data_IF_635909934387
#
_entry.id   IF_635909934387
#
_cell.length_a   1.000
_cell.length_b   1.000
_cell.length_c   1.000
_cell.angle_alpha   90.00
_cell.angle_beta   90.00
_cell.angle_gamma   90.00
#
_symmetry.space_group_name_H-M   'P 1'
#
loop_
_entity.id
_entity.type
_entity.pdbx_description
1 polymer ?
#
# COMPACT_ATOMS: atom_id res chain seq x y z
N UNK A 1 -0.99 -22.51 9.29
CA UNK A 1 -0.93 -21.11 8.64
C UNK A 1 -1.28 -19.73 9.99
N UNK A 2 0.26 -19.33 10.39
CA UNK A 2 -0.28 -18.25 11.40
C UNK A 2 -0.66 -16.87 10.98
N UNK A 3 -1.60 -16.10 11.56
CA UNK A 3 -2.38 -15.05 11.60
C UNK A 3 -1.53 -14.50 11.45
N UNK A 4 -0.58 -13.83 10.46
CA UNK A 4 -0.23 -12.25 9.64
C UNK A 4 -1.69 -11.64 10.19
N UNK A 5 -1.50 -11.02 11.16
CA UNK A 5 -1.69 -10.23 12.09
C UNK A 5 -2.84 -9.40 10.79
N UNK A 6 -4.09 -9.92 10.05
CA UNK A 6 -4.74 -9.41 9.41
C UNK A 6 -5.58 -7.78 9.65
N UNK A 7 -5.87 -7.51 10.97
CA UNK A 7 -5.61 -6.09 11.50
C UNK A 7 -4.41 -5.28 10.53
N UNK A 8 -3.52 -5.39 10.41
CA UNK A 8 -2.48 -4.62 9.83
C UNK A 8 -2.83 -4.33 8.16
N UNK A 9 -3.69 -5.06 7.39
CA UNK A 9 -3.42 -4.75 6.05
C UNK A 9 -4.80 -4.46 5.92
N UNK A 10 -5.67 -4.37 7.15
CA UNK A 10 -7.21 -3.54 6.78
C UNK A 10 -6.84 -2.06 7.22
N UNK A 11 -5.58 -1.55 8.01
CA UNK A 11 -5.48 0.07 7.86
C UNK A 11 -4.37 0.44 6.51
N UNK A 12 -3.98 -0.44 5.87
CA UNK A 12 -3.38 0.20 4.90
C UNK A 12 -4.20 0.40 3.47
N UNK A 13 -3.85 1.46 3.08
CA UNK A 13 -4.79 2.27 1.93
C UNK A 13 -3.83 1.97 0.29
N UNK A 14 -4.13 1.85 -0.61
CA UNK A 14 -3.48 2.00 -1.49
C UNK A 14 -4.27 3.47 -2.30
N UNK A 15 -3.20 4.36 -2.78
CA UNK A 15 -3.89 5.94 -3.31
C UNK A 15 -3.53 5.58 -4.74
N UNK A 16 -3.95 5.53 -5.84
CA UNK A 16 -4.03 5.60 -6.91
C UNK A 16 -4.80 7.01 -7.72
N UNK A 17 -3.39 7.25 -8.54
CA UNK A 17 -4.07 8.49 -9.51
C UNK A 17 -5.30 8.35 -10.28
N UNK A 18 -6.27 9.26 -9.96
CA UNK A 18 -7.52 8.88 -11.11
C UNK A 18 -7.03 9.49 -12.55
N UNK A 19 -6.31 10.23 -12.39
CA UNK A 19 -5.71 10.98 -14.08
C UNK A 19 -6.20 12.47 -13.90
N UNK A 20 -7.30 12.86 -14.34
CA UNK A 20 -7.87 14.14 -14.03
C UNK A 20 -8.72 14.59 -13.21
N UNK A 21 -9.48 15.47 -12.55
CA UNK A 21 -8.26 16.58 -12.76
C UNK A 21 -7.14 15.77 -11.91
N UNK A 22 -5.74 17.12 -11.52
CA UNK A 22 -4.91 16.60 -10.66
C UNK A 22 -5.25 17.04 -9.31
N UNK A 23 -4.26 16.11 -8.36
CA UNK A 23 -4.70 15.80 -7.16
C UNK A 23 -5.75 14.78 -7.09
N UNK A 24 -6.13 14.25 -7.91
CA UNK A 24 -7.48 13.26 -7.55
C UNK A 24 -6.92 12.09 -7.93
N UNK A 25 -7.41 10.91 -6.34
CA UNK A 25 -7.15 9.82 -6.13
C UNK A 25 -8.46 8.47 -6.08
N UNK A 26 -8.17 7.25 -6.30
CA UNK A 26 -9.08 6.75 -5.73
C UNK A 26 -7.85 5.81 -4.63
N UNK A 27 -9.28 5.88 -3.70
CA UNK A 27 -8.67 5.22 -2.15
C UNK A 27 -9.23 3.64 -2.19
N UNK A 28 -8.04 2.81 -1.97
CA UNK A 28 -8.84 1.69 -2.34
C UNK A 28 -8.09 0.67 -0.67
N UNK A 29 -8.94 0.36 -0.42
CA UNK A 29 -8.35 -0.85 1.06
C UNK A 29 -7.75 -1.93 0.37
N UNK A 30 -6.26 -1.95 1.05
CA UNK A 30 -5.62 -3.16 0.62
C UNK A 30 -5.92 -4.49 1.27
N UNK A 31 -6.60 -5.06 1.74
CA UNK A 31 -7.01 -6.01 2.89
C UNK A 31 -8.67 -6.44 1.69
N UNK A 32 -9.15 -5.35 1.46
CA UNK A 32 -10.74 -5.83 1.37
C UNK A 32 -10.90 -5.94 -0.04
N UNK A 33 -9.95 -4.63 -1.08
CA UNK A 33 -9.69 -4.84 -2.75
C UNK A 33 -10.52 -3.57 -2.78
N UNK A 34 -11.75 -3.29 -1.69
CA UNK A 34 -12.88 -2.29 -1.57
C UNK A 34 -12.24 -0.56 -1.88
N UNK A 35 -13.21 -0.04 -2.56
CA UNK A 35 -12.60 1.93 -2.24
C UNK A 35 -13.71 1.79 -1.79
N UNK A 36 -13.14 3.67 -1.03
CA UNK A 36 -13.66 4.12 -0.29
C UNK A 36 -14.52 5.30 -0.96
N UNK A 37 -15.96 5.07 -0.56
CA UNK A 37 -16.78 5.93 -1.17
C UNK A 37 -17.70 6.80 -0.06
N UNK A 38 -18.16 8.04 -0.73
CA UNK A 38 -19.72 8.77 -0.21
C UNK A 38 -20.34 7.72 0.02
N UNK A 39 -21.47 7.92 1.19
CA UNK A 39 -22.76 7.46 1.42
C UNK A 39 -24.17 7.92 1.90
N UNK A 40 -25.28 7.82 1.09
CA UNK A 40 -25.52 9.39 1.93
C UNK A 40 -25.78 10.42 2.63
N UNK A 41 -24.85 11.23 2.00
CA UNK A 41 -24.31 12.54 1.79
C UNK A 41 -23.59 12.52 3.33
N UNK A 42 -23.20 12.05 3.83
CA UNK A 42 -22.75 12.23 5.58
C UNK A 42 -21.97 11.04 6.00
N UNK A 43 -21.81 9.83 5.15
CA UNK A 43 -21.31 8.61 5.82
C UNK A 43 -20.01 8.08 4.66
N UNK A 44 -18.71 7.48 5.45
CA UNK A 44 -18.13 6.85 4.12
C UNK A 44 -18.28 5.32 4.46
N UNK A 45 -18.36 4.87 3.55
CA UNK A 45 -18.29 3.48 3.57
C UNK A 45 -17.05 2.79 2.45
N UNK A 46 -17.25 1.45 2.67
CA UNK A 46 -16.12 0.42 1.40
C UNK A 46 -17.36 -0.16 0.49
N UNK A 47 -17.02 0.16 -0.90
CA UNK A 47 -17.70 -0.76 -1.78
C UNK A 47 -17.06 -1.59 -2.72
N UNK A 48 -17.50 -2.79 -3.33
CA UNK A 48 -17.08 -3.79 -3.99
C UNK A 48 -17.30 -3.61 -5.19
N UNK A 49 -16.67 -2.49 -6.23
CA UNK A 49 -16.87 -2.19 -7.46
C UNK A 49 -15.82 -1.42 -7.87
N UNK A 50 -15.26 -1.29 -9.16
CA UNK A 50 -14.82 -0.65 -10.47
C UNK A 50 -14.56 0.63 -9.48
N UNK A 51 -14.06 1.72 -9.48
CA UNK A 51 -14.37 3.64 -8.88
C UNK A 51 -15.47 3.81 -10.41
N UNK A 52 -16.12 4.80 -9.69
CA UNK A 52 -16.71 5.63 -10.93
C UNK A 52 -16.33 7.19 -10.34
N UNK A 53 -16.47 8.07 -10.86
CA UNK A 53 -16.40 9.51 -10.47
C UNK A 53 -16.48 9.59 -9.17
N UNK A 54 -17.54 9.13 -8.25
CA UNK A 54 -17.61 9.19 -7.00
C UNK A 54 -16.88 8.64 -5.87
N UNK A 55 -15.86 7.55 -6.65
CA UNK A 55 -14.78 7.14 -5.64
C UNK A 55 -13.42 8.21 -6.00
N UNK A 56 -13.45 9.20 -6.87
CA UNK A 56 -12.45 10.06 -6.88
C UNK A 56 -12.22 11.13 -6.02
N UNK A 57 -11.50 10.84 -4.89
CA UNK A 57 -11.22 11.72 -3.62
C UNK A 57 -10.12 12.98 -3.92
N UNK A 58 -10.36 14.37 -4.15
CA UNK A 58 -9.01 15.41 -4.11
C UNK A 58 -8.36 14.66 -2.26
N UNK A 59 -7.41 15.31 -3.32
CA UNK A 59 -6.32 15.38 -1.50
C UNK A 59 -5.18 16.27 -1.75
N UNK A 60 -5.75 17.30 -0.92
CA UNK A 60 -4.71 18.83 -0.95
C UNK A 60 -3.66 18.42 0.50
N UNK A 61 -2.74 18.44 -0.27
CA UNK A 61 -1.04 17.88 0.76
C UNK A 61 -0.39 19.62 1.07
N UNK A 62 -0.20 19.59 2.75
CA UNK A 62 0.42 20.44 3.23
C UNK A 62 2.05 20.76 3.18
N UNK A 63 2.02 19.72 2.40
CA UNK A 63 3.64 19.70 1.94
C UNK A 63 4.85 18.73 2.84
N UNK A 64 4.27 18.33 4.17
CA UNK A 64 5.06 17.45 4.81
C UNK A 64 4.69 16.06 4.97
N UNK A 65 2.94 15.68 5.56
CA UNK A 65 2.80 14.47 5.50
C UNK A 65 1.16 14.56 6.18
N UNK A 66 0.74 15.56 5.96
CA UNK A 66 -0.89 16.08 6.30
C UNK A 66 -1.45 16.46 5.15
N UNK A 67 -2.82 16.16 5.38
CA UNK A 67 -3.30 16.50 4.25
C UNK A 67 -5.10 16.36 4.77
N UNK A 68 -6.10 16.99 3.77
CA UNK A 68 -7.43 16.99 3.96
C UNK A 68 -7.67 16.29 2.56
N UNK A 69 -8.68 15.40 2.56
CA UNK A 69 -9.58 14.65 1.92
C UNK A 69 -10.31 15.28 1.24
N UNK A 70 -11.17 15.43 0.19
CA UNK A 70 -12.53 16.37 0.11
C UNK A 70 -13.11 15.70 -0.74
N UNK A 71 -14.39 14.92 -0.91
CA UNK A 71 -15.58 14.50 -1.58
C UNK A 71 -15.70 14.97 -2.91
N UNK A 72 -15.12 14.13 -4.00
CA UNK A 72 -15.38 14.61 -5.16
C UNK A 72 -16.57 15.50 -5.74
N UNK A 73 -18.22 15.22 -5.18
CA UNK A 73 -19.49 16.04 -5.44
C UNK A 73 -19.53 17.22 -4.70
N UNK A 74 -19.32 17.56 -3.74
CA UNK A 74 -19.17 18.27 -2.68
C UNK A 74 -17.98 18.77 -2.29
N UNK A 75 -18.72 20.23 -0.95
CA UNK A 75 -17.39 20.67 -0.43
C UNK A 75 -16.65 20.02 0.53
N UNK A 76 -17.68 18.83 1.18
CA UNK A 76 -17.44 18.17 2.69
C UNK A 76 -15.94 17.35 2.46
N UNK A 77 -15.53 16.93 3.86
CA UNK A 77 -13.86 16.65 3.69
C UNK A 77 -14.13 15.48 4.45
N UNK A 78 -13.24 14.59 4.41
CA UNK A 78 -13.23 13.24 5.38
C UNK A 78 -12.55 13.66 6.63
N UNK A 79 -13.28 13.31 7.66
CA UNK A 79 -13.43 13.54 9.18
C UNK A 79 -13.76 12.32 9.68
N UNK A 80 -13.15 12.60 11.16
CA UNK A 80 -13.66 11.63 12.52
C UNK A 80 -14.08 12.67 12.97
N UNK A 81 -15.09 12.13 13.88
CA UNK A 81 -15.84 12.53 15.09
C UNK A 81 -15.35 12.28 16.01
N UNK A 82 -14.93 12.93 17.40
CA UNK A 82 -14.28 12.96 18.22
C UNK A 82 -14.73 12.03 19.19
N UNK A 83 -15.62 11.77 19.39
CA UNK A 83 -16.38 10.80 20.14
C UNK A 83 -16.94 9.10 19.55
N UNK A 84 -16.20 9.10 18.33
CA UNK A 84 -16.85 8.08 17.14
C UNK A 84 -15.41 7.36 16.94
N UNK A 85 -15.09 6.08 16.61
CA UNK A 85 -14.70 5.52 15.81
C UNK A 85 -14.65 5.33 14.08
N UNK A 86 -15.73 6.25 13.70
CA UNK A 86 -16.28 6.17 12.62
C UNK A 86 -15.80 7.61 11.89
N UNK A 87 -15.36 6.90 10.43
CA UNK A 87 -15.60 7.69 9.59
C UNK A 87 -16.06 8.64 8.77
N UNK A 88 -16.24 9.53 8.61
CA UNK A 88 -17.31 10.56 8.02
C UNK A 88 -17.26 11.60 7.36
N UNK A 89 -18.06 12.15 6.83
CA UNK A 89 -18.16 13.57 5.77
C UNK A 89 -18.68 14.17 6.97
N UNK A 90 -17.65 14.99 6.93
CA UNK A 90 -18.03 16.24 7.82
C UNK A 90 -18.04 17.58 6.70
N UNK A 91 -18.76 18.35 6.93
CA UNK A 91 -19.35 19.81 6.26
C UNK A 91 -18.45 20.80 6.33
N UNK A 92 -18.20 21.98 5.77
CA UNK A 92 -17.00 22.75 5.61
C UNK A 92 -17.44 23.73 6.95
N UNK A 93 -18.16 23.45 8.06
CA UNK A 93 -18.61 24.51 9.15
C UNK A 93 -18.92 23.96 10.52
N UNK A 94 -18.49 23.00 10.92
CA UNK A 94 -18.77 21.87 12.25
C UNK A 94 -17.17 21.72 13.06
N UNK A 95 -17.03 22.66 14.35
CA UNK A 95 -16.19 22.56 14.86
C UNK A 95 -15.92 21.15 15.48
N UNK A 96 -16.32 20.39 15.26
CA UNK A 96 -16.72 18.97 16.04
C UNK A 96 -15.96 17.92 15.16
N UNK A 97 -15.21 17.79 14.26
CA UNK A 97 -14.66 17.29 13.10
C UNK A 97 -13.08 17.74 13.27
N UNK A 98 -12.38 16.63 13.36
CA UNK A 98 -10.91 16.21 13.09
C UNK A 98 -11.53 15.63 11.58
N UNK A 99 -10.78 16.88 10.43
CA UNK A 99 -10.60 16.50 8.97
C UNK A 99 -9.23 16.67 7.94
N UNK A 100 -8.39 16.52 9.59
CA UNK A 100 -6.46 16.67 9.30
C UNK A 100 -6.00 15.37 9.28
N UNK A 101 -5.31 14.90 8.35
CA UNK A 101 -5.21 13.05 8.34
C UNK A 101 -3.33 13.27 8.41
N UNK A 102 -2.93 12.27 8.86
CA UNK A 102 -1.44 12.24 8.72
C UNK A 102 -1.15 10.98 7.30
N UNK A 103 -0.89 11.29 6.64
CA UNK A 103 -0.75 9.28 5.78
C UNK A 103 1.12 9.62 6.18
N UNK A 104 1.42 8.39 6.57
CA UNK A 104 2.17 7.56 6.63
C UNK A 104 2.36 6.73 5.51
N UNK A 105 3.26 7.20 4.53
CA UNK A 105 3.68 6.15 2.82
C UNK A 105 4.51 4.79 3.66
N UNK A 106 3.99 3.71 3.74
CA UNK A 106 5.20 2.36 3.77
C UNK A 106 4.88 2.39 2.03
N UNK A 107 4.93 2.45 1.09
CA UNK A 107 5.70 1.98 0.19
C UNK A 107 7.01 2.42 -0.55
N UNK A 108 7.63 2.27 -1.29
CA UNK A 108 8.28 2.62 -2.24
C UNK A 108 8.13 2.40 -4.20
N UNK A 109 8.27 3.10 -4.79
CA UNK A 109 8.63 3.06 -6.47
C UNK A 109 9.97 2.28 -6.67
N UNK A 110 10.23 1.31 -7.27
CA UNK A 110 11.08 0.26 -8.05
C UNK A 110 11.77 1.66 -8.50
N UNK A 111 12.00 2.73 -8.53
CA UNK A 111 12.85 3.37 -9.05
C UNK A 111 14.13 3.64 -7.90
N UNK A 112 12.80 4.22 -6.87
CA UNK A 112 13.53 4.28 -5.14
C UNK A 112 14.27 3.46 -4.72
N UNK A 113 14.19 2.14 -4.79
CA UNK A 113 14.17 1.05 -4.60
C UNK A 113 16.04 0.81 -4.92
N UNK A 114 15.53 0.57 -6.48
CA UNK A 114 17.16 1.15 -7.49
C UNK A 114 18.11 1.64 -6.53
N UNK A 115 17.43 2.97 -6.19
CA UNK A 115 18.54 3.91 -6.05
C UNK A 115 19.18 3.84 -4.42
N UNK A 116 18.23 3.03 -3.61
CA UNK A 116 18.59 2.75 -2.47
C UNK A 116 19.48 1.56 -2.74
N UNK A 117 19.34 0.78 -3.21
CA UNK A 117 20.54 -0.62 -3.56
C UNK A 117 21.64 0.02 -4.24
N UNK A 118 21.83 1.07 -5.35
CA UNK A 118 22.60 1.32 -5.86
C UNK A 118 23.35 2.44 -4.51
N UNK A 119 23.19 3.23 -3.98
CA UNK A 119 24.07 3.90 -2.89
C UNK A 119 24.82 2.60 -1.77
N UNK A 120 24.23 1.68 -1.86
CA UNK A 120 25.26 0.51 -0.68
C UNK A 120 25.84 -0.70 -1.76
N UNK A 121 25.31 -0.45 -2.92
CA UNK A 121 26.64 -1.67 -3.56
C UNK A 121 26.95 -1.05 -4.54
N UNK A 122 27.54 0.23 -4.22
CA UNK A 122 28.06 1.07 -5.54
C UNK A 122 30.00 -0.15 -6.08
N UNK A 123 30.00 -1.02 -5.24
CA UNK A 123 31.78 -1.19 -5.05
C UNK A 123 31.59 -2.54 -6.35
N UNK A 124 30.07 -3.10 -6.61
CA UNK A 124 29.59 -4.23 -7.24
C UNK A 124 28.95 -3.96 -8.80
N UNK A 125 29.88 -3.34 -9.40
CA UNK A 125 29.75 -2.78 -10.93
C UNK A 125 28.73 -3.64 -11.45
N UNK A 126 28.82 -5.25 -11.65
CA UNK A 126 28.14 -5.53 -12.40
C UNK A 126 26.49 -6.57 -11.74
N UNK A 127 26.28 -6.29 -10.88
CA UNK A 127 24.95 -6.38 -10.12
C UNK A 127 24.12 -5.85 -11.18
N UNK A 128 24.19 -4.40 -10.89
CA UNK A 128 23.50 -3.19 -11.91
C UNK A 128 22.66 -3.46 -12.79
N UNK A 129 23.68 -4.76 -14.13
CA UNK A 129 23.24 -5.12 -15.34
C UNK A 129 22.39 -5.95 -15.21
N UNK A 130 21.73 -6.02 -14.09
CA UNK A 130 21.25 -7.63 -14.12
C UNK A 130 19.61 -7.51 -13.20
N UNK A 131 19.03 -6.42 -13.05
CA UNK A 131 18.69 -5.48 -11.64
C UNK A 131 17.56 -5.70 -12.87
N UNK A 132 16.50 -7.05 -12.18
CA UNK A 132 15.12 -6.60 -13.37
C UNK A 132 13.99 -6.23 -12.45
N UNK A 133 13.24 -5.09 -12.75
CA UNK A 133 12.33 -4.45 -12.32
C UNK A 133 11.22 -5.33 -12.71
N UNK A 134 10.22 -5.91 -11.79
CA UNK A 134 9.35 -6.35 -11.72
C UNK A 134 8.31 -5.91 -11.70
N UNK A 135 7.83 -4.52 -11.11
CA UNK A 135 6.79 -4.01 -10.84
C UNK A 135 7.47 -2.58 -10.41
N UNK A 136 6.29 -1.93 -10.67
CA UNK A 136 6.14 -0.11 -10.36
C UNK A 136 6.29 0.22 -8.91
N UNK A 137 5.36 -0.31 -8.49
CA UNK A 137 5.34 -0.01 -6.46
C UNK A 137 5.58 -1.30 -5.50
N UNK A 138 5.98 -0.80 -4.57
CA UNK A 138 6.08 -1.87 -3.98
C UNK A 138 6.06 -1.57 -2.24
N UNK A 139 5.25 -2.68 -1.48
CA UNK A 139 4.67 -2.34 0.29
C UNK A 139 5.62 -2.90 0.65
N UNK A 140 7.04 -1.88 1.81
CA UNK A 140 7.83 -2.06 2.60
C UNK A 140 7.26 -2.79 4.08
N UNK A 141 7.62 -4.38 4.10
CA UNK A 141 7.35 -5.28 5.12
C UNK A 141 8.74 -4.75 6.33
N UNK A 142 7.93 -4.48 7.67
CA UNK A 142 9.14 -4.26 9.06
C UNK A 142 9.52 -5.89 9.02
N UNK A 143 11.13 -5.77 9.53
CA UNK A 143 11.77 -7.01 9.32
C UNK A 143 11.45 -7.98 10.68
N UNK A 144 10.27 -7.73 11.48
CA UNK A 144 9.40 -8.72 11.97
C UNK A 144 8.57 -9.27 11.58
N UNK A 145 8.00 -8.53 10.62
CA UNK A 145 6.64 -9.44 9.14
C UNK A 145 7.89 -10.16 8.35
N UNK A 146 8.83 -9.81 7.55
CA UNK A 146 9.70 -10.50 7.27
C UNK A 146 9.84 -11.67 7.73
N UNK A 147 10.49 -11.51 8.92
CA UNK A 147 11.42 -12.75 9.33
C UNK A 147 9.67 -13.85 9.79
N UNK A 148 8.83 -13.40 9.88
CA UNK A 148 7.83 -14.43 9.61
C UNK A 148 7.50 -15.33 8.76
N UNK A 149 6.92 -14.22 7.79
CA UNK A 149 7.01 -15.21 6.52
C UNK A 149 7.93 -16.11 6.37
N UNK A 150 9.51 -15.97 6.82
CA UNK A 150 10.58 -16.26 6.47
C UNK A 150 10.47 -17.58 7.46
N UNK A 151 9.89 -17.59 8.13
CA UNK A 151 9.77 -18.67 9.65
C UNK A 151 8.59 -19.70 9.22
N UNK A 152 7.41 -19.82 8.45
CA UNK A 152 6.29 -19.65 7.96
C UNK A 152 6.88 -20.35 6.36
N UNK A 153 8.09 -20.84 6.33
CA UNK A 153 8.33 -20.72 4.66
C UNK A 153 8.85 -22.17 4.84
N UNK A 154 8.50 -23.31 4.06
CA UNK A 154 9.21 -25.03 4.55
C UNK A 154 10.29 -24.95 4.49
N UNK A 155 10.40 -25.67 5.47
CA UNK A 155 12.16 -26.24 5.86
C UNK A 155 12.66 -26.77 5.15
N UNK A 156 13.63 -26.87 3.91
CA UNK A 156 13.91 -27.82 3.48
C UNK A 156 15.93 -27.91 3.74
N UNK A 157 15.57 -29.57 3.63
CA UNK A 157 17.47 -29.32 3.94
C UNK A 157 18.10 -28.86 2.93
N UNK A 158 19.54 -28.05 3.03
CA UNK A 158 20.48 -27.96 1.98
C UNK A 158 20.77 -29.31 1.41
N UNK A 159 21.12 -29.33 -0.33
CA UNK A 159 21.35 -30.05 -1.40
C UNK A 159 22.15 -29.60 -1.62
N UNK A 160 23.52 -30.01 -2.15
CA UNK A 160 24.12 -29.08 -3.46
C UNK A 160 23.24 -29.34 -4.53
N UNK A 161 23.42 -28.78 -5.18
CA UNK A 161 22.72 -28.65 -6.82
C UNK A 161 21.42 -29.16 -7.05
N UNK A 162 20.49 -29.57 -5.82
CA UNK A 162 19.53 -29.83 -5.97
C UNK A 162 18.51 -28.64 -4.87
N UNK A 163 19.03 -28.25 -4.14
CA UNK A 163 18.05 -26.93 -3.03
C UNK A 163 19.44 -26.68 -2.09
N UNK A 164 20.11 -25.55 -2.85
CA UNK A 164 21.18 -24.79 -2.21
C UNK A 164 20.72 -23.26 -2.22
N UNK A 165 21.43 -22.43 -2.28
CA UNK A 165 21.32 -20.78 -1.47
C UNK A 165 20.70 -20.20 -2.78
N UNK A 166 20.26 -20.54 -4.07
CA UNK A 166 19.56 -19.96 -5.17
C UNK A 166 17.90 -20.39 -5.12
N UNK A 167 17.82 -21.51 -4.55
CA UNK A 167 16.74 -21.76 -4.37
C UNK A 167 16.20 -21.61 -2.96
N UNK A 168 16.72 -21.59 -2.09
CA UNK A 168 16.37 -20.76 -0.87
C UNK A 168 16.35 -19.42 -0.79
N UNK A 169 16.84 -18.64 -1.70
CA UNK A 169 16.28 -17.40 -2.06
C UNK A 169 15.36 -16.48 -3.14
N UNK A 170 15.00 -18.25 -3.91
CA UNK A 170 13.57 -17.65 -4.47
C UNK A 170 12.29 -18.85 -4.48
N UNK A 171 12.79 -19.42 -3.00
CA UNK A 171 11.49 -20.25 -2.23
C UNK A 171 11.10 -21.21 -3.85
N UNK A 172 11.44 -21.60 -4.56
CA UNK A 172 11.11 -22.73 -6.29
C UNK A 172 10.92 -23.75 -5.80
N UNK A 173 10.05 -24.30 -5.60
CA UNK A 173 9.89 -26.07 -5.89
C UNK A 173 10.00 -26.69 -7.32
N UNK A 174 11.28 -27.02 -7.88
CA UNK A 174 11.43 -27.50 -8.69
C UNK A 174 10.88 -26.62 -10.06
N UNK A 175 11.76 -25.83 -10.97
CA UNK A 175 11.67 -26.00 -12.12
C UNK A 175 12.58 -27.50 -12.87
N UNK A 176 11.91 -28.48 -12.94
CA UNK A 176 12.16 -28.86 -14.02
C UNK A 176 11.35 -30.51 -14.62
N UNK A 177 10.86 -30.19 -15.83
CA UNK A 177 12.23 -30.64 -17.07
C UNK A 177 11.94 -29.91 -18.15
N UNK A 178 12.98 -29.70 -18.89
CA UNK A 178 13.14 -30.15 -20.40
C UNK A 178 12.64 -31.19 -20.22
N UNK A 179 12.06 -31.43 -21.85
CA UNK A 179 12.03 -32.39 -22.41
C UNK A 179 11.55 -32.15 -23.91
#
# INVERSE_FOLDING_TARGET
MTQLDRGVFTRLWLVEAAGEPIDTYTIRNLASGKYMTPFNGSNIVTVDRKPNATEHWTIAWDGYYRCTIKDPNSSALVGIRDDSASIILGTSVQTEFRTEWSIKRVSRSGAEIRTAIWQKLYSYRDFYTHTYQVEGEYLIFPRGFFTQIWKDMPKRPYRQGIYDSDHSATGSPFCSNAG
#
